data_IF_660846521359
#
_entry.id   IF_660846521359
#
_cell.length_a   1.000
_cell.length_b   1.000
_cell.length_c   1.000
_cell.angle_alpha   90.00
_cell.angle_beta   90.00
_cell.angle_gamma   90.00
#
_symmetry.space_group_name_H-M   'P 1'
#
loop_
_entity.id
_entity.type
_entity.pdbx_description
1 polymer ?
#
# COMPACT_ATOMS: atom_id res chain seq x y z
N UNK A 1 -13.89 2.24 -16.39
CA UNK A 1 -13.12 1.89 -15.36
C UNK A 1 -11.81 3.62 -15.54
N UNK A 2 -12.07 4.61 -14.74
CA UNK A 2 -11.25 5.54 -14.44
C UNK A 2 -10.39 5.58 -13.96
N UNK A 3 -9.04 6.33 -13.98
CA UNK A 3 -7.76 6.19 -13.97
C UNK A 3 -7.55 6.41 -12.39
N UNK A 4 -8.68 7.26 -11.69
CA UNK A 4 -8.86 7.17 -10.76
C UNK A 4 -9.11 5.95 -9.52
N UNK A 5 -10.00 4.86 -10.06
CA UNK A 5 -10.89 3.59 -9.78
C UNK A 5 -9.02 2.65 -9.65
N UNK A 6 -8.65 2.78 -10.65
CA UNK A 6 -7.13 1.74 -11.26
C UNK A 6 -6.03 2.41 -9.87
N UNK A 7 -6.18 3.53 -9.71
CA UNK A 7 -5.13 4.15 -8.75
C UNK A 7 -5.78 3.53 -7.38
N UNK A 8 -6.70 3.74 -7.31
CA UNK A 8 -7.48 2.35 -5.89
C UNK A 8 -6.96 0.97 -5.99
N UNK A 9 -7.36 0.56 -7.16
CA UNK A 9 -7.21 -0.81 -7.15
C UNK A 9 -5.57 -0.96 -6.99
N UNK A 10 -4.48 -0.19 -7.40
CA UNK A 10 -3.14 -0.75 -7.45
C UNK A 10 -2.79 -0.27 -6.32
N UNK A 11 -2.90 0.78 -5.57
CA UNK A 11 -2.86 0.43 -4.06
C UNK A 11 -3.42 -0.28 -3.24
N UNK A 12 -4.71 -0.56 -3.38
CA UNK A 12 -4.96 -1.92 -2.68
C UNK A 12 -4.40 -3.17 -2.41
N UNK A 13 -3.91 -3.21 -4.37
CA UNK A 13 -2.75 -4.82 -4.22
C UNK A 13 -1.32 -4.38 -3.55
N UNK A 14 -1.08 -3.09 -3.47
CA UNK A 14 0.48 -2.57 -3.09
C UNK A 14 0.53 -2.63 -1.66
N UNK A 15 -0.87 -2.40 -0.91
CA UNK A 15 -1.23 -2.13 0.15
C UNK A 15 -0.90 -3.94 0.82
N UNK A 16 -1.75 -4.90 0.07
CA UNK A 16 -1.68 -6.49 0.38
C UNK A 16 -0.09 -6.60 0.32
N UNK A 17 0.31 -6.62 -0.29
CA UNK A 17 1.58 -7.17 -0.83
C UNK A 17 2.37 -6.42 0.50
N UNK A 18 2.51 -5.08 0.83
CA UNK A 18 3.52 -4.38 1.72
C UNK A 18 2.90 -5.16 3.05
N UNK A 19 1.72 -5.69 3.23
CA UNK A 19 1.39 -6.21 4.59
C UNK A 19 1.25 -7.75 4.93
N UNK A 20 1.78 -8.38 4.00
CA UNK A 20 2.49 -9.38 3.65
C UNK A 20 3.60 -9.83 4.00
N UNK A 21 4.41 -8.63 3.58
CA UNK A 21 6.02 -8.18 3.88
C UNK A 21 6.25 -8.11 5.21
N UNK A 22 5.38 -7.36 5.81
CA UNK A 22 5.02 -6.76 7.19
C UNK A 22 4.68 -7.77 8.39
N UNK A 23 4.11 -9.02 7.65
CA UNK A 23 4.05 -9.83 8.97
C UNK A 23 5.29 -11.01 8.69
N UNK A 24 6.48 -10.83 8.41
CA UNK A 24 7.76 -11.46 8.50
C UNK A 24 8.50 -10.62 9.04
N UNK A 25 8.34 -9.27 9.82
CA UNK A 25 9.24 -8.46 10.35
C UNK A 25 8.52 -8.80 12.11
N UNK A 26 9.62 -9.14 12.97
CA UNK A 26 9.31 -9.54 14.20
C UNK A 26 9.31 -8.16 15.10
N UNK A 27 8.10 -6.86 14.77
CA UNK A 27 8.27 -6.07 15.27
C UNK A 27 7.34 -4.80 14.30
N UNK A 28 6.44 -4.32 15.50
CA UNK A 28 5.38 -3.48 15.07
C UNK A 28 6.12 -2.13 14.00
N UNK A 29 6.97 -1.80 15.17
CA UNK A 29 7.91 -0.26 14.65
C UNK A 29 8.42 -0.58 13.03
N UNK A 30 9.04 -2.06 12.97
CA UNK A 30 9.69 -2.25 11.48
C UNK A 30 7.75 -2.68 10.65
N UNK A 31 7.20 -3.22 10.91
CA UNK A 31 6.56 -3.35 10.08
C UNK A 31 5.47 -1.85 9.84
N UNK A 32 6.03 -0.92 10.76
CA UNK A 32 5.31 0.61 10.06
C UNK A 32 6.32 1.25 8.84
N UNK A 33 7.97 0.84 9.55
CA UNK A 33 8.90 1.25 8.85
C UNK A 33 8.48 0.75 6.92
N UNK A 34 8.04 -0.45 6.77
CA UNK A 34 7.79 -1.33 5.64
C UNK A 34 6.59 -0.78 5.27
N UNK A 35 5.20 -0.37 5.71
CA UNK A 35 4.47 0.73 5.17
C UNK A 35 5.13 1.47 4.36
N UNK A 36 6.24 2.36 4.92
CA UNK A 36 5.95 3.96 4.87
C UNK A 36 6.80 3.28 3.47
N UNK A 37 7.97 2.71 3.57
CA UNK A 37 8.90 2.31 2.50
C UNK A 37 7.96 1.95 1.25
N UNK A 38 6.78 1.20 1.55
CA UNK A 38 5.81 0.39 0.39
C UNK A 38 5.11 1.57 -0.29
N UNK A 39 4.79 2.22 0.83
CA UNK A 39 3.64 3.74 0.42
C UNK A 39 4.58 4.22 -0.60
N UNK A 40 5.72 4.50 -0.35
CA UNK A 40 6.88 5.91 -1.31
C UNK A 40 7.22 5.04 -2.49
N UNK A 41 7.15 3.69 -2.77
CA UNK A 41 7.41 2.68 -4.05
C UNK A 41 5.85 2.56 -4.23
N UNK A 42 4.64 2.78 -4.02
CA UNK A 42 3.78 3.05 -4.63
C UNK A 42 3.17 4.38 -5.31
N UNK A 43 3.61 5.26 -4.95
CA UNK A 43 3.67 6.45 -5.62
C UNK A 43 4.50 6.61 -7.10
N UNK A 44 5.44 5.77 -6.95
CA UNK A 44 6.59 5.56 -7.84
C UNK A 44 6.49 5.31 -8.63
N UNK A 45 5.23 3.79 -8.83
CA UNK A 45 4.67 3.16 -9.08
C UNK A 45 3.69 3.87 -10.29
N UNK A 46 2.33 4.81 -9.56
CA UNK A 46 1.36 5.28 -9.76
C UNK A 46 1.93 6.59 -10.96
N UNK A 47 3.21 6.88 -10.26
CA UNK A 47 3.90 7.99 -11.24
C UNK A 47 4.16 7.55 -12.56
N UNK A 48 4.86 6.16 -12.67
CA UNK A 48 5.53 5.60 -13.85
C UNK A 48 4.50 5.14 -15.04
N UNK A 49 3.27 4.64 -14.14
CA UNK A 49 2.16 4.26 -15.09
C UNK A 49 1.16 4.90 -15.80
N UNK A 50 0.89 5.75 -15.04
CA UNK A 50 -0.20 6.83 -15.08
C UNK A 50 0.24 8.01 -15.16
N UNK A 51 1.54 8.73 -15.11
CA UNK A 51 2.03 10.03 -15.91
C UNK A 51 0.97 11.10 -15.89
N UNK A 52 0.66 11.40 -14.12
CA UNK A 52 -0.68 12.43 -13.73
C UNK A 52 0.03 13.45 -13.34
N UNK A 53 -0.97 14.68 -14.12
CA UNK A 53 -0.15 15.66 -13.64
C UNK A 53 -0.42 16.46 -12.35
N UNK A 54 -1.93 16.04 -11.84
CA UNK A 54 -2.62 16.28 -10.29
C UNK A 54 -1.91 15.65 -8.92
N UNK A 55 -1.24 16.54 -8.34
CA UNK A 55 -0.46 16.11 -7.19
C UNK A 55 -1.64 15.61 -6.05
N UNK A 56 -2.92 15.38 -6.06
CA UNK A 56 -3.87 14.58 -5.17
C UNK A 56 -3.65 12.77 -5.89
N UNK A 57 -4.25 13.04 -7.37
CA UNK A 57 -4.37 11.95 -7.84
C UNK A 57 -2.97 10.95 -7.54
N UNK A 58 -1.39 11.55 -6.99
CA UNK A 58 -0.33 10.89 -7.27
C UNK A 58 -0.15 10.49 -5.15
N UNK A 59 -0.47 11.26 -4.74
CA UNK A 59 -0.18 11.06 -3.11
C UNK A 59 -1.31 11.42 -2.42
N UNK A 60 -2.44 11.59 -2.74
CA UNK A 60 -3.63 11.19 -1.84
C UNK A 60 -4.43 10.43 -2.01
N UNK A 61 -5.55 9.81 -3.52
CA UNK A 61 -5.84 9.20 -3.97
C UNK A 61 -5.24 7.66 -3.88
N UNK A 62 -6.20 6.84 -3.13
CA UNK A 62 -6.10 5.50 -2.54
C UNK A 62 -4.97 5.35 -1.80
N UNK A 63 -4.64 6.17 -1.06
CA UNK A 63 -3.74 6.11 0.22
C UNK A 63 -4.39 5.58 1.21
N UNK A 64 -5.78 5.92 1.90
CA UNK A 64 -6.23 4.96 2.40
C UNK A 64 -6.55 3.89 2.47
N UNK A 65 -7.02 3.65 1.07
CA UNK A 65 -7.61 2.18 0.51
C UNK A 65 -5.83 1.10 0.82
N UNK A 66 -4.66 1.55 0.68
CA UNK A 66 -3.60 1.10 0.65
C UNK A 66 -3.43 0.69 2.14
N UNK A 67 -3.29 1.91 3.09
CA UNK A 67 -3.29 1.65 4.68
C UNK A 67 -4.14 0.51 5.26
N UNK A 68 -5.41 0.71 5.00
CA UNK A 68 -6.67 -0.51 4.82
C UNK A 68 -6.23 -2.09 4.85
N UNK A 69 -5.26 -1.94 3.30
CA UNK A 69 -5.05 -3.27 2.88
C UNK A 69 -4.01 -3.59 3.31
N UNK A 70 -3.22 -2.90 3.60
CA UNK A 70 -1.71 -3.26 4.65
C UNK A 70 -1.98 -3.55 5.76
N UNK A 71 -2.81 -2.97 6.71
CA UNK A 71 -3.17 -3.39 7.93
C UNK A 71 -3.94 -4.70 7.78
N UNK A 72 -4.88 -4.74 7.59
CA UNK A 72 -5.88 -5.83 7.34
C UNK A 72 -4.97 -7.22 7.04
N UNK A 73 -4.23 -7.32 6.20
CA UNK A 73 -3.32 -8.37 5.83
C UNK A 73 -2.37 -8.15 6.73
N UNK A 74 -1.92 -7.60 7.41
CA UNK A 74 -0.76 -8.24 8.21
C UNK A 74 -1.95 -8.68 9.86
N UNK A 75 -2.63 -8.24 9.82
CA UNK A 75 -3.37 -8.98 10.66
C UNK A 75 -3.92 -10.39 10.25
N UNK A 76 -4.24 -10.57 9.56
CA UNK A 76 -4.53 -11.69 8.61
C UNK A 76 -3.48 -12.93 8.56
N UNK A 77 -2.46 -12.54 8.47
CA UNK A 77 -1.07 -13.08 8.04
C UNK A 77 -0.34 -13.42 9.55
N UNK A 78 -0.40 -12.67 10.38
CA UNK A 78 -0.40 -13.11 11.49
C UNK A 78 -0.79 -13.47 12.45
N UNK A 79 -2.35 -13.94 12.53
CA UNK A 79 -2.85 -14.69 13.14
C UNK A 79 -3.00 -16.55 12.30
N UNK A 80 -2.22 -16.62 11.18
CA UNK A 80 -2.29 -17.22 10.21
C UNK A 80 -1.17 -17.87 10.92
N UNK A 81 0.44 -17.39 10.85
CA UNK A 81 1.50 -17.46 11.10
C UNK A 81 1.84 -17.99 12.67
N UNK A 82 0.94 -17.33 13.56
CA UNK A 82 0.78 -17.42 15.26
C UNK A 82 -0.59 -18.32 15.58
#
# INVERSE_FOLDING_TARGET
MDIEDKILLLRGVLGVIAGAISSFVGSIVSAGVVAIIGYVLSVLVVYAMFKLGKKWLLFGKGTLTYVVAWFLILVLVYNILV
#
